data_IF_999488105203
#
_entry.id   IF_999488105203
#
_cell.length_a   1.000
_cell.length_b   1.000
_cell.length_c   1.000
_cell.angle_alpha   90.00
_cell.angle_beta   90.00
_cell.angle_gamma   90.00
#
_symmetry.space_group_name_H-M   'P 1'
#
loop_
_entity.id
_entity.type
_entity.pdbx_description
1 polymer ?
#
# COMPACT_ATOMS: atom_id res chain seq x y z
N UNK A 1 -5.42 -17.21 12.53
CA UNK A 1 -4.53 -18.50 11.88
C UNK A 1 -5.23 -17.79 10.28
N UNK A 2 -6.45 -18.25 9.76
CA UNK A 2 -7.09 -17.38 8.38
C UNK A 2 -7.23 -15.83 8.25
N UNK A 3 -7.93 -15.66 9.39
CA UNK A 3 -7.97 -14.04 9.30
C UNK A 3 -6.66 -12.95 9.44
N UNK A 4 -6.00 -13.46 10.06
CA UNK A 4 -4.31 -12.99 9.58
C UNK A 4 -3.78 -13.25 8.09
N UNK A 5 -3.84 -14.11 7.48
CA UNK A 5 -3.29 -13.99 6.29
C UNK A 5 -3.81 -13.51 5.14
N UNK A 6 -5.20 -13.37 5.32
CA UNK A 6 -6.27 -12.32 4.46
C UNK A 6 -5.71 -11.47 4.95
N UNK A 7 -5.44 -10.65 6.09
CA UNK A 7 -4.93 -8.94 6.00
C UNK A 7 -3.03 -8.72 5.54
N UNK A 8 -2.20 -9.47 6.20
CA UNK A 8 -1.39 -9.68 5.52
C UNK A 8 -1.01 -9.98 4.30
N UNK A 9 -2.22 -10.58 2.98
CA UNK A 9 -2.63 -10.31 2.32
C UNK A 9 -3.28 -9.62 1.33
N UNK A 10 -3.86 -8.73 2.15
CA UNK A 10 -4.00 -7.81 1.54
C UNK A 10 -3.45 -6.38 1.60
N UNK A 11 -3.03 -6.44 2.51
CA UNK A 11 -2.09 -5.25 2.66
C UNK A 11 -1.09 -5.27 1.48
N UNK A 12 0.24 -6.49 1.46
CA UNK A 12 0.94 -7.01 0.66
C UNK A 12 0.31 -6.18 -0.75
N UNK A 13 -0.80 -6.90 -1.17
CA UNK A 13 -1.49 -6.75 -2.60
C UNK A 13 -1.64 -4.90 -2.98
N UNK A 14 -2.25 -4.72 -1.68
CA UNK A 14 -1.80 -2.58 -1.81
C UNK A 14 -0.77 -2.21 -1.95
N UNK A 15 0.14 -2.50 -0.64
CA UNK A 15 1.16 -1.91 -0.98
C UNK A 15 1.88 -2.22 -2.38
N UNK A 16 2.00 -3.66 -3.30
CA UNK A 16 2.83 -3.61 -4.22
C UNK A 16 1.93 -3.23 -5.44
N UNK A 17 0.36 -2.60 -5.71
CA UNK A 17 -0.53 -2.13 -6.08
C UNK A 17 0.10 -0.60 -6.13
N UNK A 18 0.53 -0.38 -5.14
CA UNK A 18 0.50 1.76 -4.97
C UNK A 18 2.07 2.16 -5.46
N UNK A 19 2.79 0.87 -4.90
CA UNK A 19 4.30 1.52 -5.45
C UNK A 19 4.15 1.03 -6.79
N UNK A 20 3.49 0.13 -7.95
CA UNK A 20 4.02 -0.17 -8.53
C UNK A 20 3.45 1.24 -9.87
N UNK A 21 2.00 1.44 -9.38
CA UNK A 21 1.33 2.71 -10.02
C UNK A 21 2.19 3.79 -9.46
N UNK A 22 2.78 4.41 -8.17
CA UNK A 22 3.72 5.27 -8.49
C UNK A 22 4.96 5.28 -9.16
N UNK A 23 5.49 4.17 -9.51
CA UNK A 23 6.74 3.93 -10.22
C UNK A 23 6.45 4.02 -11.39
N UNK A 24 5.46 3.33 -11.62
CA UNK A 24 4.82 3.77 -13.75
C UNK A 24 4.27 5.27 -14.07
N UNK A 25 3.96 5.99 -13.11
CA UNK A 25 3.75 7.36 -13.39
C UNK A 25 4.61 8.05 -12.63
N UNK A 26 5.59 7.96 -12.38
CA UNK A 26 6.79 8.57 -12.66
C UNK A 26 7.86 8.28 -13.25
N UNK A 27 7.56 7.05 -13.86
CA UNK A 27 8.84 6.93 -15.17
C UNK A 27 8.48 6.97 -16.50
N UNK A 28 6.97 6.93 -16.75
CA UNK A 28 6.48 8.04 -17.36
C UNK A 28 5.66 8.91 -18.13
N UNK A 29 6.26 10.17 -16.85
CA UNK A 29 6.09 10.89 -16.21
C UNK A 29 4.33 11.65 -16.82
N UNK A 30 3.94 10.74 -16.53
CA UNK A 30 2.27 11.32 -16.70
C UNK A 30 1.72 12.46 -15.84
N UNK A 31 1.40 13.22 -16.42
CA UNK A 31 0.90 14.30 -15.99
C UNK A 31 -0.58 13.76 -14.55
N UNK A 32 -0.36 13.21 -13.42
CA UNK A 32 -1.44 12.79 -12.78
C UNK A 32 -1.58 13.67 -12.08
N UNK A 33 -3.09 13.91 -12.18
CA UNK A 33 -4.00 14.33 -10.92
C UNK A 33 -3.95 13.96 -9.70
N UNK A 34 -3.57 15.41 -8.80
CA UNK A 34 -2.76 15.37 -7.52
C UNK A 34 -3.35 14.66 -6.48
N UNK A 35 -5.43 14.20 -6.81
CA UNK A 35 -6.03 13.54 -6.67
C UNK A 35 -5.49 12.06 -6.50
N UNK A 36 -4.88 11.48 -7.49
CA UNK A 36 -4.46 9.91 -7.66
C UNK A 36 -3.28 9.66 -6.88
N UNK A 37 -2.39 10.89 -6.84
CA UNK A 37 -0.86 10.79 -6.13
C UNK A 37 -1.31 10.96 -4.63
N UNK A 38 -2.23 11.64 -3.96
CA UNK A 38 -2.55 11.72 -2.49
C UNK A 38 -2.96 10.31 -2.52
N UNK A 39 -4.50 9.69 -3.57
CA UNK A 39 -4.64 8.43 -3.37
C UNK A 39 -3.34 7.20 -2.94
N UNK A 40 -2.61 7.42 -3.93
CA UNK A 40 -1.46 6.05 -4.04
C UNK A 40 -0.49 6.10 -3.16
N UNK A 41 -0.28 7.73 -2.42
CA UNK A 41 0.48 7.76 -1.56
C UNK A 41 -0.54 7.08 -0.19
N UNK A 42 -1.38 7.59 0.21
CA UNK A 42 -2.27 7.04 1.06
C UNK A 42 -2.44 5.66 1.20
N UNK A 43 -2.86 4.85 0.07
CA UNK A 43 -3.34 3.08 -0.22
C UNK A 43 -1.78 3.09 0.59
N UNK A 44 -0.54 3.37 -0.12
CA UNK A 44 0.99 3.02 0.41
C UNK A 44 0.96 3.00 2.21
N UNK A 45 0.72 4.26 2.41
CA UNK A 45 0.61 4.24 3.89
C UNK A 45 -0.18 3.09 4.89
N UNK A 46 -1.33 2.84 4.52
CA UNK A 46 -2.81 2.28 5.19
C UNK A 46 -1.98 0.86 4.82
N UNK A 47 -1.41 0.46 3.24
CA UNK A 47 -1.24 -0.86 3.37
C UNK A 47 0.26 -1.31 4.49
N UNK A 48 1.40 -0.03 4.41
CA UNK A 48 2.60 -0.50 5.02
C UNK A 48 1.61 -0.45 6.77
N UNK A 49 1.03 0.20 7.08
CA UNK A 49 -0.37 -0.12 8.58
C UNK A 49 -0.57 -1.44 8.58
N UNK A 50 -1.52 -1.93 7.97
CA UNK A 50 -1.77 -3.33 7.20
C UNK A 50 -0.90 -4.55 7.79
N UNK A 51 0.26 -4.21 7.32
CA UNK A 51 1.08 -5.16 7.15
C UNK A 51 1.96 -5.03 8.23
N UNK A 52 2.01 -4.00 9.35
CA UNK A 52 2.92 -3.97 10.17
C UNK A 52 1.99 -3.99 11.51
N UNK A 53 0.92 -3.91 11.33
CA UNK A 53 -0.22 -4.71 12.79
C UNK A 53 -0.73 -5.91 12.39
N UNK A 54 0.06 -6.96 11.62
CA UNK A 54 -0.39 -8.21 11.21
C UNK A 54 0.54 -9.05 12.05
N UNK A 55 0.52 -9.37 13.35
CA UNK A 55 1.27 -10.12 14.19
C UNK A 55 1.02 -9.66 15.84
N UNK A 56 1.26 -10.51 16.45
CA UNK A 56 1.29 -10.89 17.76
C UNK A 56 2.07 -10.00 18.54
N UNK A 57 2.49 -8.81 17.83
CA UNK A 57 3.82 -7.98 18.64
C UNK A 57 3.35 -6.23 18.48
N UNK A 58 3.75 -5.74 19.45
CA UNK A 58 3.62 -4.48 19.74
C UNK A 58 3.57 -3.73 18.09
N UNK A 59 2.94 -2.64 17.67
CA UNK A 59 3.15 -2.17 16.16
C UNK A 59 4.38 -0.96 16.73
N UNK A 60 5.65 -0.97 15.91
CA UNK A 60 6.69 0.06 15.65
C UNK A 60 6.37 1.13 14.66
#
# INVERSE_FOLDING_TARGET
MASDQIKTAAGAALLVLSGALLFATGMLSLSVPIVLAALATTGLAVGSLLIGTTGEGRAV
#
